data_IF_984121633176
#
_entry.id   IF_984121633176
#
_cell.length_a   1.000
_cell.length_b   1.000
_cell.length_c   1.000
_cell.angle_alpha   90.00
_cell.angle_beta   90.00
_cell.angle_gamma   90.00
#
_symmetry.space_group_name_H-M   'P 1'
#
loop_
_entity.id
_entity.type
_entity.pdbx_description
1 polymer ?
#
# COMPACT_ATOMS: atom_id res chain seq x y z
N UNK A 1 -9.63 1.18 -23.48
CA UNK A 1 -8.93 2.71 -23.02
C UNK A 1 -9.89 3.17 -21.76
N UNK A 2 -9.61 2.43 -20.50
CA UNK A 2 -10.29 2.61 -19.42
C UNK A 2 -9.08 3.38 -18.52
N UNK A 3 -9.13 4.36 -17.98
CA UNK A 3 -8.50 5.06 -17.17
C UNK A 3 -9.28 5.77 -16.17
N UNK A 4 -10.14 4.46 -15.95
CA UNK A 4 -10.80 5.13 -14.70
C UNK A 4 -9.81 4.74 -13.53
N UNK A 5 -9.14 6.11 -13.31
CA UNK A 5 -8.64 6.60 -12.07
C UNK A 5 -9.13 5.61 -10.22
N UNK A 6 -9.20 4.24 -10.50
CA UNK A 6 -9.70 3.37 -9.16
C UNK A 6 -8.87 3.83 -8.21
N UNK A 7 -8.63 5.31 -7.83
CA UNK A 7 -7.92 6.27 -6.43
C UNK A 7 -9.51 5.65 -5.62
N UNK A 8 -8.62 4.67 -4.69
CA UNK A 8 -8.77 4.39 -3.30
C UNK A 8 -9.75 5.56 -2.14
N UNK A 9 -10.91 5.93 -2.31
CA UNK A 9 -10.86 7.08 -1.88
C UNK A 9 -10.54 6.77 -0.26
N UNK A 10 -9.62 7.48 0.71
CA UNK A 10 -9.19 7.76 1.79
C UNK A 10 -10.12 8.70 2.67
N UNK A 11 -10.84 8.04 4.18
CA UNK A 11 -11.49 8.76 4.42
C UNK A 11 -10.98 8.99 6.01
N UNK A 12 -11.21 10.36 6.35
CA UNK A 12 -10.69 9.66 8.31
C UNK A 12 -11.90 10.03 8.69
N UNK A 13 -11.58 9.02 10.14
CA UNK A 13 -12.40 8.10 11.06
C UNK A 13 -11.91 8.70 12.16
N UNK A 14 -13.18 9.77 13.47
CA UNK A 14 -12.42 10.08 14.17
C UNK A 14 -12.88 8.24 15.49
N UNK A 15 -11.77 8.53 16.23
CA UNK A 15 -11.63 7.34 17.11
C UNK A 15 -10.76 7.71 18.76
N UNK A 16 -11.41 7.61 19.62
CA UNK A 16 -10.77 7.76 21.00
C UNK A 16 -9.69 9.28 20.88
N UNK A 17 -10.49 10.31 20.57
CA UNK A 17 -9.78 12.13 20.68
C UNK A 17 -8.73 11.94 19.51
N UNK A 18 -8.69 10.92 18.61
CA UNK A 18 -7.70 11.25 17.52
C UNK A 18 -8.67 10.44 16.31
N UNK A 19 -7.65 9.99 15.06
CA UNK A 19 -7.95 10.01 13.88
C UNK A 19 -7.63 8.20 13.36
N UNK A 20 -8.17 7.77 12.67
CA UNK A 20 -7.93 6.51 12.03
C UNK A 20 -7.97 6.73 10.27
N UNK A 21 -7.56 6.17 9.16
CA UNK A 21 -7.77 6.16 8.09
C UNK A 21 -8.84 4.99 7.78
N UNK A 22 -10.02 5.42 6.34
CA UNK A 22 -10.03 4.00 6.39
C UNK A 22 -10.10 4.32 5.05
N UNK A 23 -10.25 3.18 4.05
CA UNK A 23 -10.76 2.86 2.81
C UNK A 23 -11.53 1.89 2.39
N UNK A 24 -12.57 2.55 1.43
CA UNK A 24 -13.72 1.46 0.78
C UNK A 24 -13.54 0.80 -0.37
N UNK A 25 -13.35 -0.12 -0.35
CA UNK A 25 -12.91 -1.08 -1.73
C UNK A 25 -14.02 -1.47 -2.17
N UNK A 26 -13.98 -1.50 -4.09
CA UNK A 26 -14.81 -1.33 -4.90
C UNK A 26 -15.70 -2.86 -4.75
N UNK A 27 -14.99 -4.10 -3.46
CA UNK A 27 -15.69 -5.02 -2.99
C UNK A 27 -16.46 -4.49 -2.16
N UNK A 28 -16.63 -3.25 -1.74
CA UNK A 28 -17.95 -3.03 -0.33
C UNK A 28 -16.91 -3.41 0.89
N UNK A 29 -15.70 -4.09 0.55
CA UNK A 29 -15.09 -4.16 2.13
C UNK A 29 -14.69 -2.54 2.66
N UNK A 30 -14.56 -2.82 3.68
CA UNK A 30 -13.80 -1.83 4.52
C UNK A 30 -12.58 -1.43 5.14
N UNK A 31 -11.69 -1.13 4.89
CA UNK A 31 -10.14 -1.55 5.80
C UNK A 31 -10.03 -0.10 6.25
N UNK A 32 -9.82 -0.15 7.44
CA UNK A 32 -9.42 1.28 8.61
C UNK A 32 -7.80 0.50 9.26
N UNK A 33 -7.38 1.76 9.51
CA UNK A 33 -5.95 1.75 10.23
C UNK A 33 -6.18 1.39 11.53
N UNK A 34 -4.90 0.94 11.89
CA UNK A 34 -4.48 0.05 13.03
C UNK A 34 -4.14 1.54 13.75
N UNK A 35 -3.35 2.21 13.34
CA UNK A 35 -2.96 3.71 14.11
C UNK A 35 -3.39 4.37 14.79
N UNK A 36 -3.71 5.38 15.47
CA UNK A 36 -4.00 6.27 15.17
C UNK A 36 -3.05 7.79 15.38
N UNK A 37 -3.52 8.67 14.55
CA UNK A 37 -3.19 9.86 14.34
C UNK A 37 -3.24 10.93 15.04
N UNK A 38 -2.49 12.04 15.11
CA UNK A 38 -3.32 13.44 15.77
C UNK A 38 -4.20 14.09 15.09
N UNK A 39 -4.32 14.09 14.05
CA UNK A 39 -4.93 14.81 12.90
C UNK A 39 -5.53 13.97 11.45
N UNK A 40 -6.22 14.36 11.16
CA UNK A 40 -7.49 14.19 10.08
C UNK A 40 -6.45 14.23 8.80
N UNK A 41 -5.90 14.92 8.93
CA UNK A 41 -4.88 14.95 7.39
C UNK A 41 -3.77 14.21 7.47
N UNK A 42 -3.25 13.94 8.73
CA UNK A 42 -2.21 12.95 9.05
C UNK A 42 -2.82 11.65 8.79
N UNK A 43 -3.85 11.38 9.05
CA UNK A 43 -4.42 9.94 9.00
C UNK A 43 -4.78 9.92 7.61
N UNK A 44 -5.29 11.19 6.34
CA UNK A 44 -5.44 10.74 5.57
C UNK A 44 -4.03 10.62 4.68
N UNK A 45 -3.16 11.61 5.08
CA UNK A 45 -2.18 10.95 3.98
C UNK A 45 -1.52 9.90 4.51
N UNK A 46 -1.42 9.54 5.47
CA UNK A 46 -0.99 7.93 6.16
C UNK A 46 -1.49 6.45 5.32
N UNK A 47 -3.23 6.87 5.19
CA UNK A 47 -3.68 6.24 4.42
C UNK A 47 -3.18 6.05 2.80
N UNK A 48 -3.33 7.26 2.05
CA UNK A 48 -3.02 7.61 0.90
C UNK A 48 -1.26 6.84 0.74
N UNK A 49 -0.59 6.75 1.57
CA UNK A 49 0.89 6.43 1.46
C UNK A 49 1.05 5.13 1.67
N UNK A 50 -0.30 4.41 2.17
CA UNK A 50 -0.46 3.09 2.72
C UNK A 50 -0.86 2.23 1.39
N UNK A 51 -1.87 2.63 0.33
CA UNK A 51 -2.27 2.49 -0.83
C UNK A 51 -1.31 2.61 -1.93
N UNK A 52 -0.55 3.83 -1.67
CA UNK A 52 0.87 3.72 -2.91
C UNK A 52 1.62 2.37 -2.77
N UNK A 53 2.19 2.33 -1.07
CA UNK A 53 2.59 1.42 -0.96
C UNK A 53 2.42 0.10 -1.35
N UNK A 54 1.20 -0.60 -0.90
CA UNK A 54 0.74 -1.26 -1.30
C UNK A 54 -0.09 -1.74 -2.78
N UNK A 55 0.30 -0.94 -3.87
CA UNK A 55 0.05 -0.62 -4.70
C UNK A 55 1.41 -1.23 -5.77
N UNK A 56 2.39 -0.27 -5.28
CA UNK A 56 3.71 -0.58 -5.92
C UNK A 56 4.12 -1.86 -5.23
N UNK A 57 4.11 -2.13 -4.32
CA UNK A 57 4.11 -3.58 -4.03
C UNK A 57 3.41 -4.67 -4.68
N UNK A 58 2.49 -4.72 -5.23
CA UNK A 58 1.00 -5.89 -6.05
C UNK A 58 1.73 -5.58 -7.34
N UNK A 59 2.10 -4.49 -7.93
CA UNK A 59 2.67 -4.17 -9.59
C UNK A 59 3.96 -5.05 -9.22
N UNK A 60 5.25 -4.65 -8.39
CA UNK A 60 6.41 -5.51 -8.28
C UNK A 60 6.13 -7.32 -8.11
N UNK A 61 5.78 -7.90 -7.20
CA UNK A 61 5.19 -8.85 -7.33
C UNK A 61 4.64 -9.56 -8.37
N UNK A 62 3.58 -9.06 -9.14
CA UNK A 62 3.25 -9.44 -10.45
C UNK A 62 4.54 -9.83 -11.46
N UNK A 63 5.29 -8.57 -11.85
CA UNK A 63 5.86 -8.66 -12.72
C UNK A 63 7.12 -9.14 -12.28
N UNK A 64 7.66 -9.08 -10.65
CA UNK A 64 8.62 -10.61 -10.58
C UNK A 64 8.47 -11.48 -10.66
N UNK A 65 7.01 -11.89 -10.37
CA UNK A 65 6.79 -13.68 -10.70
C UNK A 65 6.56 -13.90 -11.82
N UNK A 66 6.19 -13.34 -13.23
CA UNK A 66 5.86 -13.55 -14.05
C UNK A 66 7.70 -13.46 -14.82
N UNK A 67 8.36 -12.58 -14.64
CA UNK A 67 10.04 -12.61 -14.91
C UNK A 67 10.61 -13.99 -14.51
N UNK A 68 10.55 -14.43 -13.54
CA UNK A 68 10.82 -15.65 -12.50
C UNK A 68 9.96 -16.78 -13.02
N UNK A 69 8.45 -16.64 -13.24
CA UNK A 69 8.03 -18.02 -14.29
C UNK A 69 8.47 -18.20 -15.59
N UNK A 70 9.08 -17.49 -16.30
CA UNK A 70 9.91 -17.40 -17.57
C UNK A 70 11.07 -17.60 -17.43
N UNK A 71 11.62 -17.74 -16.28
CA UNK A 71 13.25 -18.85 -15.98
C UNK A 71 14.06 -17.23 -16.32
N UNK A 72 13.96 -16.29 -16.52
CA UNK A 72 14.74 -14.62 -16.30
C UNK A 72 15.61 -14.62 -14.79
N UNK A 73 14.53 -14.88 -14.20
CA UNK A 73 15.35 -14.91 -12.83
C UNK A 73 15.11 -16.15 -12.09
N UNK A 74 15.78 -16.57 -11.15
CA UNK A 74 15.72 -17.54 -10.35
C UNK A 74 14.97 -16.86 -8.98
N UNK A 75 14.37 -18.36 -8.47
CA UNK A 75 13.53 -18.19 -7.09
C UNK A 75 13.93 -17.03 -6.06
N UNK A 76 15.68 -17.08 -6.05
CA UNK A 76 16.58 -16.78 -5.00
C UNK A 76 16.45 -15.37 -5.31
N UNK A 77 16.74 -14.99 -6.23
CA UNK A 77 16.63 -13.71 -6.66
C UNK A 77 15.81 -12.79 -6.57
N UNK A 78 14.52 -13.49 -7.11
CA UNK A 78 12.97 -12.84 -6.66
C UNK A 78 13.10 -12.62 -5.32
N UNK A 79 13.00 -13.25 -4.31
CA UNK A 79 12.96 -13.39 -3.03
C UNK A 79 13.90 -11.83 -2.48
N UNK A 80 15.15 -12.10 -2.88
CA UNK A 80 15.99 -11.14 -2.28
C UNK A 80 15.59 -9.54 -3.17
N UNK A 81 14.94 -9.78 -3.97
CA UNK A 81 14.39 -8.08 -4.70
C UNK A 81 12.94 -8.01 -3.71
N UNK A 82 12.20 -8.70 -3.58
CA UNK A 82 11.09 -8.66 -2.48
C UNK A 82 11.50 -8.21 -1.41
N UNK A 83 12.48 -8.70 -0.70
CA UNK A 83 12.97 -8.35 0.52
C UNK A 83 13.67 -6.82 0.43
N UNK A 84 14.31 -6.53 -0.47
CA UNK A 84 14.99 -5.21 -0.63
C UNK A 84 13.47 -4.24 -0.64
N UNK A 85 13.20 -4.33 -1.73
CA UNK A 85 11.64 -3.80 -1.36
C UNK A 85 11.29 -3.20 -0.22
N UNK A 86 10.63 -4.58 0.31
CA UNK A 86 10.14 -4.38 1.43
C UNK A 86 10.87 -3.36 2.43
N UNK A 87 12.30 -3.54 2.48
CA UNK A 87 13.29 -2.75 3.65
C UNK A 87 13.16 -0.95 3.44
N UNK A 88 13.02 -0.87 1.43
CA UNK A 88 13.06 0.70 1.17
C UNK A 88 11.74 1.26 1.34
N UNK A 89 10.28 0.32 1.60
CA UNK A 89 9.04 0.96 1.71
C UNK A 89 8.74 1.42 2.96
N UNK A 90 9.37 0.37 4.26
CA UNK A 90 8.80 0.69 5.62
C UNK A 90 10.03 2.17 5.99
N UNK A 91 10.90 2.17 5.37
CA UNK A 91 11.88 3.85 6.08
C UNK A 91 11.11 5.21 5.07
N UNK A 92 10.46 4.86 4.40
CA UNK A 92 10.37 5.96 3.68
C UNK A 92 8.79 6.95 4.52
N UNK A 93 8.53 6.65 5.59
CA UNK A 93 7.33 7.09 5.70
C UNK A 93 8.10 8.30 6.79
N UNK A 94 9.32 7.93 7.51
CA UNK A 94 9.89 8.83 8.98
C UNK A 94 10.31 10.18 8.70
N UNK A 95 9.80 10.97 7.55
CA UNK A 95 10.64 12.54 7.21
C UNK A 95 9.02 13.70 6.82
#
# INVERSE_FOLDING_TARGET
>A
MFEENYRFQVSPLPANNRWKWQVLLPTGAIFTSKEYYPTSDQAICAGQHWIDVETAFNALNRSLSQICGEGTITQKEYANLMRSFLRITKHSCEK
#
